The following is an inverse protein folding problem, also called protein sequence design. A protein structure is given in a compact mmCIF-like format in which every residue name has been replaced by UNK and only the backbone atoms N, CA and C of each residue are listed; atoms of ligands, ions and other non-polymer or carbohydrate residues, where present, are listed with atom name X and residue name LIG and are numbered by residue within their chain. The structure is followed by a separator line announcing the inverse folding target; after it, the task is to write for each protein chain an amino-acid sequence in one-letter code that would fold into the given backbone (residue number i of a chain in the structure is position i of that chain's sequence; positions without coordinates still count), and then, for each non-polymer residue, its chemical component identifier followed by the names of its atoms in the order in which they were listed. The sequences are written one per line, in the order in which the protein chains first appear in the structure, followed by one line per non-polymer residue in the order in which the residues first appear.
data_IF_757470097536
#
_entry.id   IF_757470097536
#
_cell.length_a   1.000
_cell.length_b   1.000
_cell.length_c   1.000
_cell.angle_alpha   90.00
_cell.angle_beta   90.00
_cell.angle_gamma   90.00
#
_symmetry.space_group_name_H-M   'P 1'
#
loop_
_entity.id
_entity.type
_entity.pdbx_description
1 polymer ?
#
# COMPACT_ATOMS: atom_id res chain seq x y z
N UNK A 1 -4.84 -34.65 -10.91
CA UNK A 1 -5.30 -35.75 -10.42
C UNK A 1 -6.18 -35.75 -9.28
N UNK A 2 -7.53 -36.10 -9.59
CA UNK A 2 -8.54 -35.93 -8.98
C UNK A 2 -8.88 -35.93 -7.37
N UNK A 3 -9.21 -34.94 -6.62
CA UNK A 3 -9.49 -35.53 -5.50
C UNK A 3 -11.11 -34.60 -5.21
N UNK A 4 -12.35 -35.75 -5.55
CA UNK A 4 -13.75 -35.31 -5.29
C UNK A 4 -13.68 -35.02 -4.01
N UNK A 5 -15.10 -33.37 -3.77
CA UNK A 5 -15.47 -33.50 -2.27
C UNK A 5 -16.74 -34.78 -2.49
N UNK A 6 -16.86 -35.50 -1.15
CA UNK A 6 -18.11 -36.06 -1.10
C UNK A 6 -19.04 -35.12 0.10
N UNK A 7 -20.07 -34.76 -0.22
CA UNK A 7 -21.35 -34.69 0.18
C UNK A 7 -21.46 -35.35 2.19
N UNK A 8 -22.12 -35.15 2.56
CA UNK A 8 -22.60 -35.81 4.38
C UNK A 8 -23.78 -36.70 3.74
N UNK A 9 -23.75 -38.27 4.25
CA UNK A 9 -24.88 -38.97 4.33
C UNK A 9 -24.96 -39.38 5.64
N UNK A 10 -26.14 -39.52 6.43
CA UNK A 10 -25.92 -40.21 7.32
C UNK A 10 -25.49 -41.64 7.67
N UNK A 11 -25.03 -42.24 8.84
CA UNK A 11 -25.41 -43.18 9.31
C UNK A 11 -24.37 -43.27 11.21
N UNK A 12 -25.25 -43.22 12.13
CA UNK A 12 -25.23 -43.22 13.28
C UNK A 12 -25.57 -44.54 13.81
N UNK A 13 -24.48 -45.61 14.15
CA UNK A 13 -23.97 -46.99 14.85
C UNK A 13 -23.21 -47.17 15.39
N UNK A 14 -22.89 -47.85 16.45
CA UNK A 14 -21.21 -48.72 16.88
C UNK A 14 -20.31 -48.18 17.18
N UNK A 15 -20.55 -47.53 18.57
CA UNK A 15 -19.00 -47.35 18.97
C UNK A 15 -18.47 -48.52 19.36
N UNK A 16 -16.90 -48.96 19.11
CA UNK A 16 -16.03 -49.96 19.57
C UNK A 16 -14.29 -49.35 19.45
N UNK A 17 -14.12 -48.84 20.82
CA UNK A 17 -12.73 -48.87 20.76
C UNK A 17 -11.48 -49.04 19.63
N UNK A 18 -11.32 -47.42 19.83
CA UNK A 18 -10.03 -46.58 19.33
C UNK A 18 -9.12 -45.62 20.17
N UNK A 19 -8.23 -46.19 21.35
CA UNK A 19 -7.94 -44.06 22.13
C UNK A 19 -6.58 -44.59 21.07
N UNK A 20 -6.10 -43.13 20.87
CA UNK A 20 -5.61 -42.47 20.11
C UNK A 20 -6.11 -42.14 18.84
N UNK A 21 -6.71 -40.97 18.29
CA UNK A 21 -6.74 -39.56 17.71
C UNK A 21 -8.05 -38.66 18.07
N UNK A 22 -7.69 -38.29 18.90
CA UNK A 22 -8.64 -36.77 19.46
C UNK A 22 -7.17 -35.60 18.60
N UNK A 23 -7.23 -35.31 17.44
CA UNK A 23 -6.33 -34.55 17.01
C UNK A 23 -7.39 -33.09 17.49
N UNK A 24 -7.45 -32.73 18.73
CA UNK A 24 -8.37 -31.38 18.56
C UNK A 24 -6.80 -30.91 17.86
N UNK A 25 -7.63 -29.79 17.38
CA UNK A 25 -6.41 -28.83 16.91
C UNK A 25 -6.91 -27.63 17.75
N UNK A 26 -6.11 -27.27 18.18
CA UNK A 26 -6.12 -26.14 18.57
C UNK A 26 -5.16 -24.69 18.22
N UNK A 27 -6.40 -23.86 17.81
CA UNK A 27 -6.40 -22.99 16.80
C UNK A 27 -5.77 -21.69 17.69
N UNK A 28 -4.76 -20.73 17.81
CA UNK A 28 -4.49 -19.93 18.65
C UNK A 28 -3.99 -18.51 17.25
N UNK A 29 -5.36 -17.28 17.45
CA UNK A 29 -5.05 -16.14 16.61
C UNK A 29 -4.63 -15.47 17.23
N UNK A 30 -4.09 -14.35 16.79
CA UNK A 30 -3.45 -13.00 17.21
C UNK A 30 -4.18 -12.18 16.27
N UNK A 31 -4.73 -11.05 16.53
CA UNK A 31 -5.16 -9.95 15.46
C UNK A 31 -5.27 -8.86 16.40
N UNK A 32 -5.36 -7.39 15.87
CA UNK A 32 -5.99 -6.17 15.85
C UNK A 32 -6.90 -5.66 15.33
N UNK A 33 -8.12 -5.18 15.80
CA UNK A 33 -9.08 -4.73 14.78
C UNK A 33 -9.02 -3.36 14.65
N UNK A 34 -7.86 -2.86 15.68
CA UNK A 34 -8.17 -1.18 15.49
C UNK A 34 -6.97 -0.88 14.38
N UNK A 35 -5.77 -1.88 13.83
CA UNK A 35 -4.82 -2.33 12.96
C UNK A 35 -5.36 -3.21 11.53
N UNK A 36 -6.91 -3.11 11.81
CA UNK A 36 -7.37 -3.72 9.95
C UNK A 36 -7.82 -2.51 9.23
N UNK A 37 -6.42 -2.54 8.25
CA UNK A 37 -6.09 -1.22 7.42
C UNK A 37 -6.13 -2.14 5.62
N UNK A 38 -6.27 -3.17 5.28
CA UNK A 38 -6.55 -4.09 4.22
C UNK A 38 -8.02 -4.32 3.43
N UNK A 39 -8.81 -3.26 3.99
CA UNK A 39 -10.18 -3.78 3.90
C UNK A 39 -10.35 -3.21 2.04
N UNK A 40 -9.38 -2.70 1.92
CA UNK A 40 -9.61 -2.94 0.14
C UNK A 40 -8.80 -3.82 -0.58
N UNK A 41 -7.91 -4.93 0.08
CA UNK A 41 -7.74 -6.40 -0.11
C UNK A 41 -8.70 -7.37 0.17
N UNK A 42 -9.68 -7.24 0.41
CA UNK A 42 -10.76 -7.70 0.59
C UNK A 42 -11.00 -8.21 1.81
N UNK A 43 -9.80 -7.79 2.86
CA UNK A 43 -9.83 -7.87 4.19
C UNK A 43 -11.20 -7.57 5.19
N UNK A 44 -11.80 -8.69 5.98
CA UNK A 44 -13.21 -8.48 6.70
C UNK A 44 -12.96 -8.46 8.20
N UNK A 45 -12.96 -6.86 8.85
CA UNK A 45 -12.78 -6.87 10.28
C UNK A 45 -13.57 -7.71 10.85
N UNK A 46 -15.10 -8.11 10.51
CA UNK A 46 -15.70 -9.13 11.24
C UNK A 46 -15.49 -10.65 11.85
N UNK A 47 -14.31 -11.10 10.92
CA UNK A 47 -13.58 -12.12 11.07
C UNK A 47 -12.56 -12.69 12.41
N UNK A 48 -12.18 -11.06 12.85
CA UNK A 48 -11.73 -10.84 14.20
C UNK A 48 -13.17 -10.33 15.17
N UNK A 49 -14.10 -9.24 14.99
CA UNK A 49 -14.67 -9.21 15.81
C UNK A 49 -15.97 -10.00 16.31
N UNK A 50 -16.45 -10.72 15.40
CA UNK A 50 -17.05 -11.72 15.66
C UNK A 50 -16.78 -13.35 16.09
N UNK A 51 -15.47 -13.29 16.07
CA UNK A 51 -14.62 -14.60 16.03
C UNK A 51 -15.36 -15.69 17.06
N UNK A 52 -16.09 -15.19 18.14
CA UNK A 52 -16.79 -15.79 18.90
C UNK A 52 -18.59 -16.81 18.10
N UNK A 53 -18.89 -16.00 16.93
CA UNK A 53 -19.88 -16.91 16.24
C UNK A 53 -19.17 -18.16 15.67
N UNK A 54 -18.15 -17.82 15.23
CA UNK A 54 -17.39 -19.33 14.51
C UNK A 54 -16.87 -19.86 15.44
N UNK A 55 -16.54 -19.67 16.38
CA UNK A 55 -15.39 -20.52 17.78
C UNK A 55 -16.27 -20.34 18.57
N UNK A 56 -16.97 -21.37 19.45
CA UNK A 56 -17.92 -21.18 20.71
C UNK A 56 -17.23 -21.36 21.34
N UNK A 57 -17.10 -20.32 22.66
CA UNK A 57 -16.50 -20.13 24.18
C UNK A 57 -14.59 -20.19 23.35
N UNK A 58 -14.29 -19.05 23.02
CA UNK A 58 -12.88 -18.64 22.24
C UNK A 58 -12.52 -18.61 23.88
N UNK A 59 -11.35 -18.84 24.47
CA UNK A 59 -9.97 -18.19 25.72
C UNK A 59 -9.78 -17.03 25.23
N UNK A 60 -10.08 -15.98 25.43
CA UNK A 60 -9.68 -14.29 25.13
C UNK A 60 -8.43 -14.06 26.06
N UNK A 61 -7.52 -13.18 25.67
CA UNK A 61 -6.38 -12.43 26.05
C UNK A 61 -6.22 -11.42 25.80
N UNK A 62 -6.58 -10.22 26.26
CA UNK A 62 -6.19 -8.79 26.32
C UNK A 62 -4.91 -8.68 26.69
N UNK A 63 -4.05 -8.03 25.64
CA UNK A 63 -2.51 -7.64 25.66
C UNK A 63 -2.50 -5.95 25.79
N UNK A 64 -2.90 -5.10 26.85
CA UNK A 64 -2.90 -3.89 26.76
C UNK A 64 -1.99 -3.49 27.23
N UNK A 65 -1.15 -3.69 27.48
CA UNK A 65 0.03 -2.64 27.79
C UNK A 65 1.37 -2.85 26.63
N UNK A 66 1.39 -1.74 26.30
CA UNK A 66 2.39 -1.06 25.13
C UNK A 66 3.48 -0.90 25.42
N UNK A 67 4.58 -1.87 24.82
CA UNK A 67 5.81 -1.38 25.69
C UNK A 67 7.10 -1.08 24.15
N UNK A 68 6.01 -0.05 23.22
CA UNK A 68 7.02 0.81 22.12
C UNK A 68 6.81 1.78 22.22
N UNK A 69 5.83 2.48 22.61
CA UNK A 69 5.73 3.97 22.50
C UNK A 69 5.17 4.98 24.07
N UNK A 70 6.08 6.20 24.14
CA UNK A 70 5.32 6.62 25.02
C UNK A 70 3.84 7.32 25.73
N UNK A 71 3.89 7.50 27.07
CA UNK A 71 2.50 7.78 27.50
C UNK A 71 1.66 8.96 26.36
N UNK A 72 2.64 10.28 25.51
CA UNK A 72 1.61 10.76 25.06
C UNK A 72 1.05 10.42 23.59
N UNK A 73 2.02 9.72 22.93
CA UNK A 73 2.04 9.49 22.01
C UNK A 73 0.59 7.91 22.06
N UNK A 74 0.89 6.91 22.91
CA UNK A 74 -0.48 6.73 23.11
C UNK A 74 -1.61 6.94 23.66
N UNK A 75 -1.66 7.71 24.66
CA UNK A 75 -2.98 9.15 24.56
C UNK A 75 -3.61 9.38 23.46
N UNK A 76 -2.43 9.78 22.40
CA UNK A 76 -2.84 10.47 20.97
C UNK A 76 -3.82 9.48 20.00
N UNK A 77 -3.20 8.31 19.97
CA UNK A 77 -3.66 7.09 19.35
C UNK A 77 -5.14 6.54 20.01
N UNK A 78 -5.09 6.39 21.15
CA UNK A 78 -6.21 6.12 21.88
C UNK A 78 -7.32 6.80 21.81
N UNK A 79 -7.05 8.24 21.54
CA UNK A 79 -8.15 9.59 21.43
C UNK A 79 -9.00 9.37 19.83
N UNK A 80 -7.92 9.01 19.07
CA UNK A 80 -8.02 8.97 17.72
C UNK A 80 -9.06 7.77 17.58
N UNK A 81 -9.22 6.95 18.06
CA UNK A 81 -9.39 5.32 17.69
C UNK A 81 -10.69 5.02 18.26
N UNK A 82 -10.75 5.53 19.78
CA UNK A 82 -12.35 5.63 20.28
C UNK A 82 -13.37 6.46 19.97
N UNK A 83 -13.20 7.12 18.37
CA UNK A 83 -14.43 7.12 17.48
C UNK A 83 -14.82 6.21 16.61
N UNK A 84 -13.96 4.96 16.11
CA UNK A 84 -14.10 4.67 15.36
C UNK A 84 -15.93 3.41 15.94
N UNK A 85 -16.89 2.99 15.37
CA UNK A 85 -17.62 2.14 16.14
C UNK A 85 -17.65 0.79 15.62
N UNK A 86 -17.94 0.11 16.18
CA UNK A 86 -17.76 -1.50 15.73
C UNK A 86 -16.80 -2.34 16.51
N UNK A 87 -15.87 -1.38 17.10
CA UNK A 87 -14.33 -1.68 17.42
C UNK A 87 -14.42 -2.40 18.71
N UNK A 88 -13.86 -3.61 19.21
CA UNK A 88 -13.65 -4.23 20.38
C UNK A 88 -12.98 -2.98 21.40
N UNK A 89 -13.53 -3.29 22.79
CA UNK A 89 -13.36 -2.04 23.97
C UNK A 89 -11.88 -2.71 24.51
N UNK A 90 -11.12 -1.85 23.81
CA UNK A 90 -9.32 -2.42 24.54
C UNK A 90 -9.20 -0.68 25.04
N UNK A 91 -8.00 -0.34 25.85
CA UNK A 91 -7.46 1.11 26.18
C UNK A 91 -5.70 0.29 26.50
N UNK A 92 -5.05 0.91 25.36
CA UNK A 92 -3.52 0.85 25.54
C UNK A 92 -2.89 1.47 26.34
N UNK A 93 -1.86 1.29 27.40
CA UNK A 93 -1.65 2.10 28.38
C UNK A 93 0.39 1.81 28.30
N UNK A 94 0.97 2.52 28.56
CA UNK A 94 2.88 2.19 28.60
C UNK A 94 3.48 2.70 29.80
N UNK A 95 4.30 1.76 30.02
CA UNK A 95 5.28 2.10 31.37
C UNK A 95 6.25 3.54 30.70
N UNK A 96 6.35 3.86 29.28
CA UNK A 96 7.81 4.73 28.72
C UNK A 96 6.79 6.06 29.11
N UNK A 97 7.31 6.80 29.76
CA UNK A 97 6.76 8.39 30.54
C UNK A 97 7.91 9.09 30.15
N UNK A 98 7.70 8.92 28.35
CA UNK A 98 8.08 9.97 28.10
C UNK A 98 7.57 11.81 28.14
N UNK A 99 8.19 12.44 28.31
CA UNK A 99 7.73 13.76 28.69
C UNK A 99 7.23 14.81 27.47
N UNK A 100 8.06 14.21 26.12
CA UNK A 100 7.44 14.96 25.30
C UNK A 100 5.91 14.65 24.22
N UNK A 101 5.68 15.80 24.50
CA UNK A 101 4.16 15.99 23.39
C UNK A 101 4.38 15.49 21.58
N UNK A 102 2.90 15.03 21.79
CA UNK A 102 3.01 15.06 20.07
C UNK A 102 2.66 16.73 19.15
N UNK A 103 4.18 16.59 18.36
CA UNK A 103 3.85 18.08 17.84
C UNK A 103 2.53 17.91 16.85
N UNK A 104 1.61 19.16 16.31
CA UNK A 104 1.54 19.27 15.35
C UNK A 104 1.66 20.71 14.83
N UNK A 105 2.66 20.77 13.89
CA UNK A 105 3.17 21.84 12.74
C UNK A 105 1.85 22.30 11.50
N UNK A 106 1.67 23.83 11.50
CA UNK A 106 0.97 24.17 10.27
C UNK A 106 2.26 24.75 9.64
N UNK A 107 1.79 24.81 8.11
CA UNK A 107 3.09 25.00 7.03
C UNK A 107 2.09 25.55 6.42
N UNK A 108 2.63 26.60 5.71
CA UNK A 108 2.06 27.85 4.42
C UNK A 108 2.50 26.71 3.01
N UNK A 109 2.89 25.84 2.84
CA UNK A 109 3.09 24.97 1.75
C UNK A 109 3.72 23.72 1.53
N UNK A 110 3.98 22.97 0.67
CA UNK A 110 4.02 21.47 0.49
C UNK A 110 5.90 21.29 0.69
N UNK A 111 6.33 22.56 0.06
CA UNK A 111 7.49 22.34 -0.08
C UNK A 111 8.42 23.18 1.86
N UNK A 112 7.48 23.89 2.04
CA UNK A 112 7.92 24.30 3.56
C UNK A 112 7.70 22.89 4.18
N UNK A 113 6.54 22.95 4.41
CA UNK A 113 6.76 21.32 4.72
C UNK A 113 7.40 19.90 4.86
N UNK A 114 8.23 20.26 3.74
CA UNK A 114 9.45 18.81 3.32
C UNK A 114 10.19 19.59 3.44
N UNK A 115 11.14 20.69 3.45
CA UNK A 115 12.03 21.55 4.27
C UNK A 115 11.87 21.58 5.86
N UNK A 116 11.05 21.92 6.43
CA UNK A 116 10.96 22.02 8.04
C UNK A 116 11.58 20.16 8.09
N UNK A 117 10.84 19.11 7.88
CA UNK A 117 11.08 17.93 8.17
C UNK A 117 12.52 17.67 7.84
N UNK A 118 13.10 17.92 6.58
CA UNK A 118 14.47 17.79 6.35
C UNK A 118 15.31 18.26 7.13
N UNK A 119 14.81 19.75 7.75
CA UNK A 119 16.04 20.59 8.21
C UNK A 119 15.63 19.90 10.32
N UNK A 120 15.10 19.24 10.18
CA UNK A 120 14.85 18.78 11.53
C UNK A 120 15.72 17.35 11.92
N UNK A 121 15.49 16.95 10.95
CA UNK A 121 17.00 15.62 10.46
C UNK A 121 17.67 15.87 10.41
N UNK A 122 18.44 16.97 9.62
CA UNK A 122 19.58 17.59 9.63
C UNK A 122 19.69 17.65 10.99
N UNK A 123 19.35 18.09 11.28
CA UNK A 123 19.81 18.95 12.52
C UNK A 123 19.89 18.32 13.81
N UNK A 124 18.97 16.96 13.95
CA UNK A 124 18.84 16.05 14.87
C UNK A 124 20.26 15.39 14.57
N UNK A 125 20.66 14.53 13.62
CA UNK A 125 21.50 13.98 12.50
C UNK A 125 23.24 14.42 13.12
N UNK A 126 23.05 16.14 12.64
CA UNK A 126 24.32 16.37 12.62
C UNK A 126 24.53 17.32 14.48
N UNK A 127 23.58 17.63 15.04
CA UNK A 127 23.89 18.13 16.31
C UNK A 127 24.00 17.13 17.53
N UNK A 128 22.89 16.29 17.19
CA UNK A 128 22.35 15.21 18.36
C UNK A 128 23.08 13.82 18.01
N UNK A 129 24.12 13.82 16.73
CA UNK A 129 24.42 12.57 16.49
C UNK A 129 23.53 11.47 16.18
N UNK A 130 22.36 11.70 16.09
CA UNK A 130 21.25 10.67 16.03
C UNK A 130 21.49 10.07 14.42
N UNK A 131 21.11 8.49 14.76
CA UNK A 131 21.60 7.52 13.28
C UNK A 131 20.04 8.11 12.71
N UNK A 132 20.43 8.11 10.83
CA UNK A 132 19.06 8.63 10.17
C UNK A 132 18.22 7.73 9.77
N UNK A 133 18.82 6.54 10.53
CA UNK A 133 17.58 5.32 10.13
C UNK A 133 17.03 5.09 11.59
N UNK A 134 16.87 5.96 12.51
CA UNK A 134 15.95 6.27 13.65
C UNK A 134 14.98 7.18 12.80
N UNK A 135 15.09 7.46 12.12
CA UNK A 135 13.97 8.54 11.44
C UNK A 135 12.82 7.83 10.47
N UNK A 136 11.59 7.94 10.21
CA UNK A 136 10.56 7.61 8.96
C UNK A 136 9.67 8.80 8.55
N UNK A 137 9.31 9.28 7.91
CA UNK A 137 8.48 9.90 7.52
C UNK A 137 7.36 8.96 6.50
N UNK A 138 6.44 9.09 7.37
CA UNK A 138 5.48 8.04 6.81
C UNK A 138 4.17 8.93 6.03
N UNK A 139 3.53 8.61 4.70
CA UNK A 139 2.72 9.62 4.20
C UNK A 139 1.56 8.71 3.88
N UNK A 140 0.89 8.90 3.34
CA UNK A 140 -0.60 8.60 2.87
C UNK A 140 -0.76 8.03 1.40
N UNK A 141 -0.20 8.73 0.58
CA UNK A 141 0.09 8.48 -1.03
C UNK A 141 1.63 8.26 -1.64
N UNK A 142 2.12 7.82 -2.58
CA UNK A 142 3.53 7.75 -2.79
C UNK A 142 3.69 9.05 -3.44
N UNK A 143 2.80 10.07 -4.14
CA UNK A 143 2.85 11.31 -4.95
C UNK A 143 3.67 12.68 -3.88
N UNK A 144 2.90 12.40 -1.98
CA UNK A 144 3.86 13.16 -1.70
C UNK A 144 5.61 12.60 -1.36
N UNK A 145 5.94 11.47 -1.57
CA UNK A 145 7.53 11.39 -1.28
C UNK A 145 8.35 12.25 -2.62
N UNK A 146 7.89 12.63 -3.71
CA UNK A 146 8.52 13.59 -4.04
C UNK A 146 9.04 15.08 -3.97
N UNK A 147 8.25 15.60 -3.50
CA UNK A 147 8.98 16.78 -2.29
C UNK A 147 9.80 16.64 -1.07
N UNK A 148 9.58 15.37 -0.53
CA UNK A 148 10.64 15.08 0.86
C UNK A 148 11.49 14.45 0.13
N UNK A 149 12.00 14.03 -0.98
CA UNK A 149 13.01 13.39 -1.32
C UNK A 149 13.72 14.47 -2.12
N UNK A 150 13.58 15.13 -2.76
CA UNK A 150 13.94 16.99 -3.09
C UNK A 150 14.34 17.52 -2.28
N UNK A 151 13.62 17.82 -1.09
CA UNK A 151 14.14 18.41 -0.06
C UNK A 151 15.93 17.65 0.71
N UNK A 152 15.39 16.61 0.84
CA UNK A 152 16.82 15.68 1.68
C UNK A 152 17.87 15.40 0.27
N UNK A 153 17.65 15.56 -1.14
CA UNK A 153 18.51 15.77 -1.82
C UNK A 153 19.12 17.12 -1.49
N UNK A 154 18.91 18.10 -1.58
CA UNK A 154 19.01 19.44 -1.34
C UNK A 154 19.77 19.46 -0.38
N UNK A 155 19.48 19.10 0.91
CA UNK A 155 20.51 18.96 2.08
C UNK A 155 21.19 17.76 2.52
N UNK A 156 21.41 17.15 0.99
CA UNK A 156 22.74 15.91 0.98
C UNK A 156 22.20 15.05 2.26
N UNK A 157 20.85 14.94 2.46
CA UNK A 157 20.40 13.75 3.82
C UNK A 157 20.32 12.21 3.32
N UNK A 158 20.86 11.21 3.33
CA UNK A 158 20.50 10.31 2.82
C UNK A 158 18.91 9.47 3.20
N UNK A 159 18.57 8.79 2.28
CA UNK A 159 16.93 8.99 2.35
C UNK A 159 17.11 7.39 1.71
N UNK A 160 16.06 6.64 1.89
CA UNK A 160 15.80 5.72 1.21
C UNK A 160 13.73 5.73 1.18
N UNK A 161 13.34 5.13 -0.09
CA UNK A 161 12.00 5.24 -0.17
C UNK A 161 11.60 3.41 -0.34
N UNK A 162 10.72 2.97 0.58
CA UNK A 162 9.83 1.86 0.90
C UNK A 162 8.74 2.00 0.26
N UNK A 163 7.92 1.14 -0.70
CA UNK A 163 6.98 0.96 -1.65
C UNK A 163 6.59 2.22 -2.51
N UNK A 164 7.93 2.64 -2.86
CA UNK A 164 8.17 3.41 -4.26
C UNK A 164 7.66 2.18 -5.34
N UNK A 165 6.67 3.12 -6.22
CA UNK A 165 6.00 1.78 -7.12
C UNK A 165 7.06 0.98 -7.62
N UNK A 166 6.76 -0.51 -7.09
CA UNK A 166 7.54 -1.62 -7.49
C UNK A 166 7.60 -1.82 -9.00
N UNK A 167 8.52 -2.42 -9.38
CA UNK A 167 8.85 -2.62 -11.16
C UNK A 167 7.76 -3.05 -11.93
N UNK A 168 7.14 -3.92 -11.17
CA UNK A 168 6.08 -4.63 -11.56
C UNK A 168 4.82 -3.79 -11.14
N UNK A 169 4.63 -2.75 -10.48
CA UNK A 169 4.03 -1.66 -10.45
C UNK A 169 3.91 -0.77 -11.52
N UNK A 170 4.81 -0.67 -12.33
CA UNK A 170 4.91 0.37 -13.34
C UNK A 170 3.92 -0.42 -14.45
N UNK A 171 2.83 0.79 -15.45
CA UNK A 171 1.90 0.35 -15.83
C UNK A 171 2.11 -0.38 -17.24
N UNK A 172 3.44 -0.20 -17.69
CA UNK A 172 3.33 -0.90 -18.59
C UNK A 172 3.74 -2.47 -18.19
N UNK A 173 4.33 -2.83 -17.55
CA UNK A 173 4.83 -4.20 -16.76
C UNK A 173 3.41 -4.83 -16.04
N UNK A 174 2.74 -3.73 -15.18
CA UNK A 174 1.35 -4.79 -14.52
C UNK A 174 0.55 -4.85 -15.95
N UNK A 175 0.25 -4.13 -16.97
CA UNK A 175 -0.75 -4.49 -18.10
C UNK A 175 0.02 -5.58 -18.62
N UNK A 176 1.75 -5.89 -19.23
CA UNK A 176 1.54 -7.26 -19.36
C UNK A 176 1.40 -8.34 -18.43
N UNK A 177 2.22 -7.76 -17.22
CA UNK A 177 1.77 -9.44 -16.32
C UNK A 177 0.17 -9.46 -16.03
N UNK A 178 -0.75 -8.44 -16.09
CA UNK A 178 -2.27 -9.25 -16.61
C UNK A 178 -2.55 -9.56 -17.57
N UNK A 179 -1.62 -9.86 -18.81
CA UNK A 179 -2.28 -10.15 -20.14
C UNK A 179 -1.65 -12.14 -19.36
N UNK A 180 -0.49 -12.39 -18.96
CA UNK A 180 -0.06 -13.04 -18.46
C UNK A 180 -0.57 -13.90 -17.61
N UNK A 181 -1.25 -12.99 -16.42
CA UNK A 181 -1.90 -14.10 -15.41
C UNK A 181 -3.46 -14.18 -16.10
N UNK A 182 -4.62 -13.40 -16.77
CA UNK A 182 -4.91 -13.89 -17.61
C UNK A 182 -4.68 -15.49 -18.55
N UNK A 183 -4.23 -15.51 -19.72
CA UNK A 183 -3.48 -16.62 -20.42
C UNK A 183 -3.55 -18.04 -19.41
N UNK A 184 -2.71 -17.64 -17.87
CA UNK A 184 -2.35 -18.64 -16.82
C UNK A 184 -4.04 -19.01 -16.32
N UNK A 185 -4.95 -18.19 -16.09
CA UNK A 185 -5.82 -18.10 -15.08
C UNK A 185 -7.05 -16.90 -16.30
N UNK A 186 -8.14 -17.58 -17.05
CA UNK A 186 -8.80 -17.03 -17.28
C UNK A 186 -10.41 -15.85 -16.61
N UNK A 187 -10.11 -16.85 -15.22
CA UNK A 187 -10.91 -16.67 -14.04
C UNK A 187 -10.42 -15.18 -13.14
N UNK A 188 -8.96 -15.16 -13.32
CA UNK A 188 -8.77 -13.37 -12.80
C UNK A 188 -9.13 -12.44 -13.63
N UNK A 189 -10.64 -12.10 -12.40
CA UNK A 189 -11.76 -10.94 -12.78
C UNK A 189 -10.53 -9.65 -12.53
N UNK A 190 -9.44 -9.39 -12.09
CA UNK A 190 -8.90 -8.59 -11.77
C UNK A 190 -8.20 -7.75 -13.05
N UNK A 191 -7.42 -8.83 -13.24
CA UNK A 191 -6.60 -8.97 -14.42
C UNK A 191 -7.21 -8.74 -15.69
N UNK A 192 -8.05 -9.30 -15.68
CA UNK A 192 -9.12 -9.37 -17.05
C UNK A 192 -9.86 -8.23 -17.06
N UNK A 193 -10.02 -7.42 -16.01
CA UNK A 193 -10.76 -5.96 -16.25
C UNK A 193 -9.79 -5.15 -16.87
N UNK A 194 -8.74 -4.74 -16.20
CA UNK A 194 -7.39 -4.48 -16.74
C UNK A 194 -7.34 -4.29 -18.18
N UNK A 195 -6.47 -5.45 -18.53
CA UNK A 195 -6.15 -5.91 -19.92
C UNK A 195 -7.61 -5.34 -20.86
N UNK A 196 -9.02 -5.45 -20.58
CA UNK A 196 -10.01 -5.64 -21.74
C UNK A 196 -10.45 -4.40 -22.61
N UNK A 197 -9.58 -3.22 -22.15
CA UNK A 197 -9.44 -2.19 -23.70
C UNK A 197 -8.44 -1.64 -23.14
N UNK A 198 -6.93 -2.16 -23.06
CA UNK A 198 -5.79 -2.24 -23.00
C UNK A 198 -4.78 -3.24 -23.45
N UNK A 199 -4.77 -2.45 -25.12
CA UNK A 199 -5.14 -1.57 -26.18
C UNK A 199 -6.56 -0.97 -26.33
N UNK A 200 -6.40 0.19 -26.79
CA UNK A 200 -8.30 0.69 -27.03
C UNK A 200 -8.84 -0.20 -28.08
N UNK A 201 -9.48 -1.13 -28.12
CA UNK A 201 -10.04 -2.05 -28.80
C UNK A 201 -11.72 -1.67 -29.08
N UNK A 202 -12.02 -0.81 -28.30
CA UNK A 202 -13.74 -0.74 -28.82
C UNK A 202 -14.64 -1.45 -27.40
N UNK A 203 -14.10 -1.83 -26.30
CA UNK A 203 -15.32 -2.09 -25.28
C UNK A 203 -15.12 -0.71 -24.40
N UNK A 204 -16.08 -0.37 -24.10
CA UNK A 204 -16.83 0.81 -23.13
C UNK A 204 -16.58 0.44 -21.59
N UNK A 205 -16.17 1.58 -21.13
CA UNK A 205 -16.59 1.18 -19.73
C UNK A 205 -18.07 0.38 -19.19
N UNK A 206 -19.23 1.43 -20.10
CA UNK A 206 -20.51 0.80 -19.83
C UNK A 206 -20.69 -1.10 -20.14
N UNK A 207 -19.66 -1.31 -21.00
CA UNK A 207 -19.68 -3.00 -21.33
C UNK A 207 -18.96 -3.80 -20.42
N UNK A 208 -18.23 -3.07 -19.85
CA UNK A 208 -16.96 -3.74 -18.46
C UNK A 208 -17.93 -3.84 -17.55
N UNK A 209 -19.11 -2.70 -17.21
CA UNK A 209 -20.04 -2.83 -16.37
C UNK A 209 -20.73 -3.64 -16.47
N UNK A 210 -21.36 -4.08 -17.20
CA UNK A 210 -22.27 -4.91 -17.76
C UNK A 210 -22.13 -6.57 -17.76
N UNK A 211 -21.11 -6.37 -17.92
CA UNK A 211 -20.35 -7.43 -17.64
C UNK A 211 -19.69 -7.76 -16.42
N UNK A 212 -20.12 -7.20 -15.40
CA UNK A 212 -19.30 -7.55 -13.98
C UNK A 212 -20.76 -7.95 -13.34
N UNK A 213 -21.85 -6.95 -13.39
CA UNK A 213 -23.21 -7.11 -13.12
C UNK A 213 -24.01 -8.38 -13.39
N UNK A 214 -23.81 -9.42 -14.88
CA UNK A 214 -24.05 -10.27 -15.11
C UNK A 214 -23.15 -11.44 -14.73
N UNK A 215 -21.67 -11.39 -14.22
CA UNK A 215 -20.93 -11.85 -13.31
C UNK A 215 -21.40 -12.17 -12.17
N UNK A 216 -21.95 -11.41 -11.31
CA UNK A 216 -22.40 -10.85 -10.06
C UNK A 216 -23.75 -11.73 -9.99
N UNK A 217 -24.75 -11.54 -10.83
CA UNK A 217 -26.10 -11.98 -10.85
C UNK A 217 -25.84 -13.79 -10.81
N UNK A 218 -24.89 -14.05 -11.96
CA UNK A 218 -24.80 -15.63 -12.14
C UNK A 218 -24.12 -16.35 -11.64
N UNK A 219 -23.04 -15.80 -10.65
CA UNK A 219 -22.42 -16.20 -9.39
C UNK A 219 -20.76 -17.02 -10.46
N UNK A 220 -20.50 -16.41 -11.32
CA UNK A 220 -19.25 -16.87 -12.47
C UNK A 220 -18.60 -15.24 -12.71
N UNK A 221 -17.22 -16.09 -13.04
CA UNK A 221 -15.95 -15.19 -13.34
C UNK A 221 -16.72 -14.35 -14.66
N UNK A 222 -16.09 -13.21 -14.78
CA UNK A 222 -16.64 -12.67 -15.99
C UNK A 222 -15.98 -12.50 -17.51
N UNK A 223 -14.83 -13.59 -17.53
CA UNK A 223 -14.27 -14.27 -18.57
C UNK A 223 -15.64 -15.14 -19.19
N UNK A 224 -16.57 -16.31 -17.99
CA UNK A 224 -17.65 -16.80 -18.39
C UNK A 224 -18.88 -15.53 -18.91
N UNK A 225 -18.62 -14.72 -18.66
CA UNK A 225 -20.03 -13.87 -18.88
C UNK A 225 -19.27 -12.71 -19.98
N UNK A 226 -18.39 -12.82 -20.81
CA UNK A 226 -17.93 -12.74 -21.94
C UNK A 226 -18.30 -13.73 -23.41
N UNK A 227 -18.02 -14.99 -22.56
CA UNK A 227 -17.97 -16.18 -23.58
C UNK A 227 -19.54 -16.50 -24.03
N UNK A 228 -20.68 -15.87 -22.66
CA UNK A 228 -21.77 -16.01 -22.82
C UNK A 228 -22.73 -15.28 -24.08
N UNK A 229 -23.13 -16.02 -25.24
CA UNK A 229 -24.39 -15.73 -26.21
C UNK A 229 -25.07 -14.94 -26.05
N UNK A 230 -25.80 -14.99 -25.00
CA UNK A 230 -26.79 -14.64 -24.70
C UNK A 230 -26.98 -12.81 -23.61
N UNK A 231 -25.04 -12.74 -23.34
CA UNK A 231 -24.84 -11.42 -22.65
C UNK A 231 -24.68 -10.91 -24.18
N UNK A 232 -23.50 -11.75 -24.86
CA UNK A 232 -23.42 -10.77 -26.11
C UNK A 232 -24.27 -9.97 -27.06
N UNK A 233 -25.21 -10.72 -27.05
CA UNK A 233 -26.76 -10.49 -27.77
C UNK A 233 -27.02 -8.83 -26.95
N UNK A 234 -27.21 -8.65 -25.80
CA UNK A 234 -27.51 -7.73 -25.25
C UNK A 234 -26.19 -6.06 -25.23
N UNK A 235 -25.57 -6.33 -25.82
CA UNK A 235 -24.73 -5.48 -26.01
C UNK A 235 -24.55 -5.18 -27.52
N UNK A 236 -24.20 -4.05 -27.97
CA UNK A 236 -24.01 -2.98 -29.51
C UNK A 236 -22.65 -3.87 -30.26
N UNK A 237 -23.10 -4.25 -31.34
CA UNK A 237 -22.31 -4.73 -32.59
C UNK A 237 -20.85 -4.68 -32.37
N UNK A 238 -20.73 -3.31 -32.56
CA UNK A 238 -19.10 -3.21 -32.46
C UNK A 238 -18.26 -4.00 -30.88
N UNK A 239 -18.75 -3.60 -29.79
CA UNK A 239 -18.58 -4.13 -28.73
C UNK A 239 -18.43 -5.50 -28.31
N UNK A 240 -19.42 -6.39 -29.48
CA UNK A 240 -19.49 -8.05 -29.47
C UNK A 240 -18.48 -8.31 -30.38
N UNK A 241 -18.24 -7.88 -31.42
CA UNK A 241 -16.76 -8.00 -32.22
C UNK A 241 -15.63 -8.29 -31.83
N UNK A 242 -15.46 -6.77 -31.01
CA UNK A 242 -14.21 -6.52 -30.40
C UNK A 242 -13.69 -7.92 -29.03
N UNK A 243 -15.11 -8.23 -28.34
CA UNK A 243 -15.14 -8.89 -27.19
C UNK A 243 -14.72 -10.74 -27.76
N UNK A 244 -15.29 -10.67 -29.30
CA UNK A 244 -15.23 -11.98 -29.73
C UNK A 244 -13.76 -12.18 -30.33
N UNK A 245 -13.27 -10.70 -30.73
CA UNK A 245 -11.25 -10.66 -30.87
C UNK A 245 -11.03 -11.19 -29.90
N UNK A 246 -11.39 -10.40 -28.65
CA UNK A 246 -10.20 -10.98 -27.57
C UNK A 246 -10.24 -11.76 -27.12
N UNK A 247 -11.65 -12.57 -26.75
CA UNK A 247 -11.48 -13.63 -26.44
C UNK A 247 -11.26 -14.79 -26.91
N UNK A 248 -10.77 -14.92 -28.48
CA UNK A 248 -10.29 -15.74 -29.34
C UNK A 248 -8.93 -15.25 -29.24
N UNK A 249 -7.85 -14.27 -29.10
CA UNK A 249 -6.55 -13.95 -28.82
C UNK A 249 -6.32 -14.51 -27.36
N UNK A 250 -6.92 -14.22 -26.33
CA UNK A 250 -7.02 -14.98 -25.03
C UNK A 250 -6.73 -16.57 -25.06
N UNK A 251 -7.60 -17.15 -25.60
CA UNK A 251 -7.96 -18.79 -25.91
C UNK A 251 -6.47 -19.08 -27.07
N UNK A 252 -6.23 -18.49 -28.11
CA UNK A 252 -4.68 -18.36 -28.92
C UNK A 252 -3.77 -18.81 -27.83
N UNK A 253 -3.24 -18.15 -27.29
CA UNK A 253 -2.16 -17.93 -26.36
C UNK A 253 -2.34 -18.57 -25.02
N UNK A 254 -3.67 -18.90 -24.31
CA UNK A 254 -3.94 -19.76 -23.56
C UNK A 254 -3.02 -21.21 -23.16
N UNK A 255 -3.14 -21.66 -24.28
CA UNK A 255 -2.77 -23.55 -24.25
C UNK A 255 -1.41 -23.08 -24.75
N UNK A 256 -0.90 -22.35 -25.62
CA UNK A 256 1.51 -22.86 -25.40
C UNK A 256 1.43 -21.82 -23.63
N UNK A 257 1.01 -21.22 -22.99
CA UNK A 257 1.21 -20.59 -22.16
C UNK A 257 0.99 -21.87 -20.93
N UNK A 258 0.46 -22.75 -20.62
CA UNK A 258 -0.25 -23.74 -19.97
C UNK A 258 0.76 -25.08 -20.48
N UNK A 259 1.24 -25.24 -21.42
CA UNK A 259 1.83 -26.09 -21.88
C UNK A 259 3.44 -26.32 -21.60
N UNK A 260 4.20 -27.26 -20.77
CA UNK A 260 5.08 -27.37 -20.06
C UNK A 260 6.22 -26.92 -21.45
N UNK A 261 7.23 -26.48 -21.02
CA UNK A 261 7.91 -26.46 -22.04
C UNK A 261 7.97 -25.11 -22.94
N UNK A 262 7.05 -24.71 -22.99
CA UNK A 262 6.83 -23.43 -24.79
C UNK A 262 8.26 -22.06 -23.71
N UNK A 263 8.26 -21.75 -25.37
CA UNK A 263 9.47 -20.63 -24.89
C UNK A 263 8.28 -19.34 -24.74
N UNK A 264 8.28 -19.04 -23.03
CA UNK A 264 7.20 -18.26 -22.39
C UNK A 264 7.93 -16.61 -22.93
N UNK A 265 9.43 -16.59 -23.63
CA UNK A 265 9.99 -15.04 -24.01
C UNK A 265 9.18 -14.85 -25.11
N UNK A 266 9.45 -16.11 -26.23
CA UNK A 266 8.43 -15.91 -27.95
C UNK A 266 7.01 -15.65 -27.69
N UNK A 267 6.58 -16.04 -26.94
CA UNK A 267 4.92 -16.18 -26.59
C UNK A 267 4.65 -14.30 -26.44
N UNK A 268 5.21 -14.00 -25.32
CA UNK A 268 5.21 -12.89 -24.66
C UNK A 268 5.58 -11.54 -25.69
N UNK A 269 6.64 -11.88 -26.26
CA UNK A 269 6.79 -10.91 -27.34
C UNK A 269 5.66 -11.24 -28.48
N UNK A 270 5.91 -12.31 -29.35
CA UNK A 270 4.36 -12.67 -30.26
C UNK A 270 3.24 -11.81 -29.86
N UNK A 271 2.40 -11.91 -28.22
CA UNK A 271 1.67 -11.19 -28.06
C UNK A 271 1.45 -10.05 -27.55
N UNK A 272 2.58 -9.26 -27.47
CA UNK A 272 3.19 -8.03 -27.40
C UNK A 272 2.74 -7.16 -28.96
N UNK A 273 3.92 -8.10 -29.99
CA UNK A 273 3.55 -7.28 -30.67
C UNK A 273 1.77 -7.73 -31.81
N UNK A 274 1.34 -8.64 -31.60
CA UNK A 274 0.26 -9.04 -31.69
C UNK A 274 -1.18 -8.15 -31.56
N UNK A 275 -1.00 -7.74 -30.76
CA UNK A 275 -2.17 -6.67 -29.43
C UNK A 275 -1.29 -5.03 -29.83
N UNK A 276 -0.47 -5.01 -30.49
CA UNK A 276 0.09 -3.47 -30.99
C UNK A 276 0.36 -2.67 -29.93
N UNK A 277 0.74 -3.50 -28.30
CA UNK A 277 1.07 -3.04 -27.62
C UNK A 277 2.31 -1.50 -27.35
N UNK A 278 3.30 -1.51 -27.86
CA UNK A 278 4.21 -0.50 -28.38
C UNK A 278 3.55 0.80 -28.77
N UNK A 279 3.12 0.62 -30.07
CA UNK A 279 2.00 1.60 -31.09
C UNK A 279 1.02 1.99 -29.73
N UNK A 280 0.50 1.58 -28.88
CA UNK A 280 -0.86 2.05 -27.92
C UNK A 280 0.52 2.59 -27.04
N UNK A 281 1.31 2.47 -26.27
CA UNK A 281 2.28 3.30 -25.81
C UNK A 281 2.56 4.58 -26.43
N UNK A 282 2.95 4.23 -27.48
CA UNK A 282 3.83 5.36 -28.30
C UNK A 282 2.53 6.53 -28.30
N UNK A 283 1.28 5.98 -28.78
CA UNK A 283 0.70 7.27 -28.76
C UNK A 283 0.18 7.71 -27.34
N UNK A 284 0.27 6.93 -26.55
CA UNK A 284 -0.44 7.30 -25.02
C UNK A 284 0.85 8.08 -24.54
N UNK A 285 2.26 8.06 -24.80
CA UNK A 285 3.03 9.11 -24.42
C UNK A 285 3.12 10.65 -24.79
N UNK A 286 3.19 11.36 -23.68
CA UNK A 286 3.49 12.86 -24.42
C UNK A 286 5.37 13.26 -24.52
N UNK A 287 5.52 12.68 -23.79
CA UNK A 287 6.99 13.06 -24.63
C UNK A 287 8.26 12.21 -24.97
N UNK A 288 8.72 12.00 -25.68
CA UNK A 288 9.64 10.96 -26.36
C UNK A 288 10.31 9.69 -24.84
N UNK A 289 10.60 10.45 -23.69
CA UNK A 289 11.27 10.20 -22.51
C UNK A 289 9.75 9.33 -21.82
N UNK A 290 8.76 9.70 -21.73
CA UNK A 290 7.54 9.21 -21.48
C UNK A 290 7.89 7.11 -21.90
N UNK A 291 7.54 7.42 -23.14
CA UNK A 291 8.11 6.11 -23.91
C UNK A 291 8.99 5.61 -23.76
N UNK A 292 10.54 5.59 -24.04
CA UNK A 292 11.44 5.24 -23.51
C UNK A 292 11.42 4.67 -22.17
N UNK A 293 10.97 5.78 -21.29
CA UNK A 293 10.98 5.01 -20.12
C UNK A 293 9.93 3.31 -20.00
N UNK A 294 8.57 3.78 -20.89
CA UNK A 294 8.09 2.50 -20.94
C UNK A 294 8.54 1.21 -21.64
N UNK A 295 9.07 1.44 -22.40
CA UNK A 295 9.89 0.45 -23.37
C UNK A 295 11.35 -0.53 -22.81
N UNK A 296 11.57 0.36 -21.86
CA UNK A 296 12.79 -0.07 -21.16
C UNK A 296 12.08 -0.69 -20.02
N UNK A 297 10.67 -0.92 -19.67
CA UNK A 297 9.91 -1.08 -18.57
C UNK A 297 9.47 -2.62 -18.99
N UNK A 298 9.18 -2.96 -20.47
CA UNK A 298 8.58 -4.04 -20.73
C UNK A 298 10.25 -4.62 -21.10
N UNK A 299 11.12 -4.06 -21.79
CA UNK A 299 12.34 -5.22 -21.72
C UNK A 299 13.67 -5.71 -20.95
N UNK A 300 13.23 -4.99 -19.37
CA UNK A 300 13.31 -5.14 -18.30
C UNK A 300 12.32 -6.35 -17.96
N UNK A 301 11.22 -6.04 -17.58
CA UNK A 301 10.05 -7.60 -17.90
C UNK A 301 10.92 -9.18 -18.61
N UNK A 302 11.25 -8.51 -19.69
CA UNK A 302 11.37 -9.45 -20.73
C UNK A 302 12.93 -10.19 -20.40
N UNK A 303 13.61 -9.31 -20.01
CA UNK A 303 15.56 -9.66 -19.31
C UNK A 303 14.39 -10.82 -17.96
N UNK A 304 13.57 -10.57 -17.19
CA UNK A 304 13.59 -11.06 -15.84
C UNK A 304 12.61 -12.37 -16.02
N UNK A 305 11.63 -12.37 -17.18
CA UNK A 305 11.47 -13.93 -17.81
C UNK A 305 12.71 -15.00 -18.34
N UNK A 306 13.28 -14.50 -18.71
CA UNK A 306 15.11 -14.72 -19.44
C UNK A 306 15.31 -15.91 -18.34
N UNK A 307 16.01 -14.50 -17.00
CA UNK A 307 16.32 -15.28 -15.97
C UNK A 307 15.76 -16.06 -15.01
N UNK A 308 14.30 -15.97 -15.10
CA UNK A 308 13.49 -16.91 -14.53
C UNK A 308 13.75 -18.32 -15.76
N UNK A 309 13.07 -18.27 -16.76
CA UNK A 309 13.33 -19.86 -17.31
C UNK A 309 14.75 -20.58 -17.40
N UNK A 310 15.77 -19.60 -17.54
CA UNK A 310 17.21 -19.93 -16.91
C UNK A 310 17.28 -21.01 -15.88
N UNK A 311 16.69 -20.70 -14.91
CA UNK A 311 17.08 -21.05 -13.70
C UNK A 311 15.43 -22.14 -13.19
N UNK A 312 14.42 -22.14 -13.99
CA UNK A 312 13.48 -23.20 -13.50
C UNK A 312 12.38 -23.17 -14.74
N UNK A 313 13.23 -24.01 -16.03
CA UNK A 313 12.33 -24.10 -17.05
C UNK A 313 10.97 -24.86 -16.54
N UNK A 314 10.71 -25.85 -15.56
CA UNK A 314 9.89 -26.81 -15.49
C UNK A 314 8.75 -26.00 -14.72
N UNK A 315 8.63 -25.02 -13.84
CA UNK A 315 7.58 -24.52 -13.69
C UNK A 315 6.56 -23.06 -14.45
N UNK A 316 7.57 -22.75 -15.46
CA UNK A 316 6.97 -22.41 -16.60
C UNK A 316 6.37 -21.11 -16.48
N UNK A 317 4.96 -20.81 -17.28
CA UNK A 317 4.33 -19.66 -16.63
C UNK A 317 3.70 -19.35 -15.08
N UNK A 318 3.35 -20.10 -14.70
CA UNK A 318 2.53 -20.14 -13.31
C UNK A 318 4.11 -19.80 -12.18
N UNK A 319 5.21 -20.94 -12.28
CA UNK A 319 5.89 -20.35 -11.45
C UNK A 319 7.02 -19.10 -11.45
N UNK A 320 6.55 -18.32 -12.85
CA UNK A 320 7.06 -17.12 -12.96
C UNK A 320 6.23 -15.87 -12.24
N UNK A 321 4.42 -15.94 -12.41
CA UNK A 321 3.87 -15.23 -11.82
C UNK A 321 3.92 -15.46 -10.52
N UNK A 322 4.07 -16.77 -9.86
CA UNK A 322 4.39 -16.93 -8.57
C UNK A 322 5.80 -16.05 -8.04
N UNK A 323 6.92 -15.63 -8.68
CA UNK A 323 8.23 -15.42 -8.32
C UNK A 323 8.20 -13.86 -8.87
N UNK A 324 7.50 -13.72 -9.60
CA UNK A 324 7.13 -12.10 -9.63
C UNK A 324 6.31 -11.49 -8.48
N UNK A 325 5.56 -12.20 -7.50
CA UNK A 325 4.47 -11.92 -6.80
C UNK A 325 5.43 -11.70 -5.48
N UNK A 326 6.39 -13.04 -5.31
CA UNK A 326 7.53 -12.83 -4.25
C UNK A 326 8.32 -11.72 -4.07
N UNK A 327 8.79 -11.53 -5.56
CA UNK A 327 9.89 -10.59 -5.49
C UNK A 327 9.20 -8.99 -5.27
N UNK A 328 8.04 -8.72 -5.62
CA UNK A 328 7.31 -7.77 -5.32
C UNK A 328 7.34 -7.54 -3.78
N UNK A 329 7.04 -8.61 -2.84
CA UNK A 329 7.08 -8.25 -1.35
C UNK A 329 8.52 -8.32 -0.92
N UNK A 330 9.24 -9.16 -1.75
CA UNK A 330 11.20 -8.74 -1.27
C UNK A 330 11.73 -7.54 -1.58
N UNK A 331 11.53 -7.28 -2.36
CA UNK A 331 11.89 -5.92 -2.90
C UNK A 331 11.57 -4.69 -1.94
N UNK A 332 9.88 -4.84 -1.38
CA UNK A 332 9.59 -3.75 -0.47
C UNK A 332 10.48 -4.45 0.86
N UNK A 333 11.23 -5.64 1.53
CA UNK A 333 11.40 -6.02 2.63
C UNK A 333 12.63 -5.54 2.82
N UNK A 334 14.14 -5.58 1.34
CA UNK A 334 14.67 -4.85 0.94
C UNK A 334 15.22 -3.60 1.01
N UNK A 335 13.95 -2.74 0.31
CA UNK A 335 14.72 -1.35 0.83
C UNK A 335 14.73 -1.50 2.17
N UNK A 336 13.46 -2.07 3.01
CA UNK A 336 13.65 -1.31 4.22
C UNK A 336 15.14 -2.22 5.30
N UNK A 337 15.60 -3.40 4.57
CA UNK A 337 17.13 -3.93 6.16
C UNK A 337 18.36 -3.23 4.86
N UNK A 338 18.40 -3.01 3.38
CA UNK A 338 19.82 -2.42 3.06
C UNK A 338 19.85 -1.16 2.99
N UNK A 339 19.47 -0.34 2.58
CA UNK A 339 19.44 0.78 2.07
C UNK A 339 19.87 1.78 3.58
N UNK A 340 20.47 2.42 3.73
CA UNK A 340 20.98 3.41 5.03
C UNK A 340 20.27 4.64 4.47
N UNK A 341 19.75 5.04 5.44
CA UNK A 341 19.60 6.88 6.06
C UNK A 341 18.24 6.97 6.33
N UNK A 342 16.88 7.92 6.02
CA UNK A 342 15.75 8.55 6.52
C UNK A 342 14.67 7.29 5.96
N UNK A 343 14.02 6.80 6.75
CA UNK A 343 12.61 6.05 5.81
C UNK A 343 11.68 6.71 4.87
N UNK A 344 12.00 7.02 3.81
CA UNK A 344 10.42 7.32 3.08
C UNK A 344 9.52 6.44 3.59
N UNK A 345 8.52 6.19 3.90
CA UNK A 345 7.08 4.77 3.33
C UNK A 345 5.85 5.10 3.24
N UNK A 346 5.10 4.32 2.92
CA UNK A 346 3.89 4.54 2.94
C UNK A 346 2.90 4.25 4.51
N UNK A 347 2.36 4.90 4.90
CA UNK A 347 1.38 4.49 6.12
C UNK A 347 0.83 2.96 6.23
N UNK A 348 0.43 2.46 4.72
CA UNK A 348 0.30 0.99 5.12
C UNK A 348 1.44 0.22 4.91
N UNK A 349 2.69 0.62 4.18
CA UNK A 349 3.34 -0.08 4.11
C UNK A 349 4.35 -0.08 5.55
N UNK A 350 4.16 0.42 6.54
CA UNK A 350 4.57 0.82 7.93
C UNK A 350 3.91 -0.18 8.90
N UNK A 351 3.21 -0.60 8.21
CA UNK A 351 2.49 -2.03 9.38
C UNK A 351 3.62 -2.96 9.76
N UNK A 352 3.54 -2.91 11.30
CA UNK A 352 4.60 -4.09 11.56
C UNK A 352 5.99 -3.52 11.79
N UNK A 353 6.38 -2.03 11.35
CA UNK A 353 7.37 -1.68 11.66
C UNK A 353 7.49 -0.77 12.96
N UNK A 354 8.78 -0.16 13.00
CA UNK A 354 8.52 0.88 14.13
C UNK A 354 9.88 2.12 13.97
N UNK A 355 9.73 2.74 14.65
CA UNK A 355 11.14 4.05 14.85
C UNK A 355 11.22 4.88 15.85
N UNK A 356 12.01 5.55 16.05
CA UNK A 356 12.02 6.32 17.50
C UNK A 356 11.59 7.60 16.79
N UNK A 357 11.99 8.11 15.94
CA UNK A 357 11.03 9.30 15.47
C UNK A 357 10.56 9.47 14.27
N UNK A 358 9.36 9.38 14.25
CA UNK A 358 7.97 9.86 13.04
C UNK A 358 7.72 11.34 12.88
N UNK A 359 7.50 11.14 11.35
CA UNK A 359 7.03 12.59 10.80
C UNK A 359 5.58 11.92 10.35
N UNK A 360 4.60 12.50 10.17
CA UNK A 360 3.30 12.45 9.19
C UNK A 360 2.89 13.74 8.77
N UNK A 361 3.37 13.32 7.41
CA UNK A 361 3.08 15.07 6.96
C UNK A 361 1.35 14.72 6.03
N UNK A 362 1.22 15.84 5.61
CA UNK A 362 -0.09 16.13 4.75
C UNK A 362 -1.32 15.38 5.63
N UNK A 363 -1.59 15.71 6.92
CA UNK A 363 -2.74 15.91 7.58
C UNK A 363 -3.86 16.53 7.01
N UNK A 364 -4.14 16.52 6.16
CA UNK A 364 -5.07 17.39 5.59
C UNK A 364 -6.11 16.38 5.03
N UNK A 365 -7.50 16.96 4.51
CA UNK A 365 -8.89 16.81 4.08
C UNK A 365 -8.44 16.57 2.26
N UNK A 366 -9.40 15.31 2.13
CA UNK A 366 -8.87 14.50 0.77
C UNK A 366 -7.42 13.98 0.50
N UNK A 367 -6.80 13.88 1.60
CA UNK A 367 -5.31 13.60 1.77
C UNK A 367 -5.72 12.41 2.76
N UNK A 368 -5.52 12.86 3.78
CA UNK A 368 -6.36 11.86 5.17
C UNK A 368 -7.04 12.21 6.11
N UNK A 369 -8.91 11.98 6.00
CA UNK A 369 -8.81 11.30 5.25
C UNK A 369 -8.99 11.43 3.74
N UNK A 370 -8.41 10.35 2.96
CA UNK A 370 -8.81 10.57 1.50
C UNK A 370 -10.24 10.06 0.65
N UNK A 371 -9.79 11.55 0.06
CA UNK A 371 -11.02 11.98 -0.37
C UNK A 371 -12.14 10.59 -1.22
N UNK A 372 -11.82 9.99 -1.46
CA UNK A 372 -12.89 8.26 -2.30
C UNK A 372 -12.98 7.65 -0.79
N UNK A 373 -12.61 7.60 0.00
CA UNK A 373 -12.83 6.62 1.26
C UNK A 373 -13.88 7.68 1.95
N UNK A 374 -13.87 8.77 2.00
CA UNK A 374 -15.07 9.82 2.85
C UNK A 374 -16.18 9.59 2.16
N UNK A 375 -16.29 9.93 0.46
CA UNK A 375 -16.93 9.42 0.11
C UNK A 375 -17.69 8.39 -0.01
N UNK A 376 -17.02 7.31 -0.44
CA UNK A 376 -17.73 6.02 0.15
C UNK A 376 -17.69 5.13 1.83
N UNK A 377 -18.03 6.43 2.57
CA UNK A 377 -18.37 5.93 3.82
C UNK A 377 -17.29 5.51 4.80
N UNK A 378 -16.22 4.65 4.21
CA UNK A 378 -14.91 4.25 5.15
C UNK A 378 -13.96 5.06 5.85
N UNK A 379 -14.90 6.14 6.27
CA UNK A 379 -13.85 6.98 7.12
C UNK A 379 -13.22 6.14 8.26
N UNK A 380 -13.74 5.41 8.77
CA UNK A 380 -13.12 4.38 10.13
C UNK A 380 -11.94 3.62 9.36
N UNK A 381 -11.66 3.22 8.61
CA UNK A 381 -10.90 2.73 7.47
C UNK A 381 -9.43 3.60 7.59
N UNK A 382 -9.83 4.38 7.05
CA UNK A 382 -8.53 5.88 7.24
C UNK A 382 -8.26 5.87 8.87
N UNK A 383 -9.21 6.26 9.50
CA UNK A 383 -8.86 6.62 10.80
C UNK A 383 -8.29 5.10 11.76
N UNK A 384 -7.66 4.02 11.00
CA UNK A 384 -7.39 3.11 11.67
C UNK A 384 -5.97 3.15 10.65
N UNK A 385 -5.74 3.77 9.27
CA UNK A 385 -4.52 4.06 8.91
C UNK A 385 -3.77 4.74 9.84
N UNK A 386 -4.74 5.68 10.05
CA UNK A 386 -4.16 7.03 10.90
C UNK A 386 -3.21 6.45 12.34
N UNK A 387 -4.40 5.54 12.58
CA UNK A 387 -4.11 4.67 14.05
C UNK A 387 -2.47 4.34 14.28
N UNK A 388 -2.45 3.42 12.84
CA UNK A 388 -1.47 2.49 12.97
C UNK A 388 0.21 3.78 12.49
N UNK A 389 -0.65 5.02 11.83
CA UNK A 389 0.93 5.80 11.84
C UNK A 389 1.39 6.26 12.95
N UNK A 390 0.19 6.66 14.05
CA UNK A 390 0.83 7.05 14.81
C UNK A 390 1.13 6.29 16.37
N UNK A 391 0.79 4.60 15.75
CA UNK A 391 1.60 3.76 16.66
C UNK A 391 3.11 3.33 16.57
N UNK A 392 3.32 3.85 14.93
CA UNK A 392 4.67 2.96 14.69
C UNK A 392 5.94 3.95 15.41
N UNK A 393 5.49 5.42 15.73
CA UNK A 393 6.79 6.06 16.56
C UNK A 393 6.53 5.54 18.09
N UNK A 394 8.38 5.61 18.45
CA UNK A 394 8.34 5.06 19.49
C UNK A 394 8.72 6.47 21.21
N UNK A 395 9.21 7.31 20.26
CA UNK A 395 9.73 8.42 21.07
C UNK A 395 9.27 10.05 20.56
N UNK A 396 9.03 10.13 19.50
CA UNK A 396 9.22 11.80 19.14
C UNK A 396 7.75 11.32 17.90
N UNK A 397 6.71 11.74 17.79
CA UNK A 397 5.95 12.30 16.93
C UNK A 397 5.58 13.67 16.13
N UNK A 398 5.83 14.10 15.29
CA UNK A 398 5.42 15.11 14.56
C UNK A 398 4.04 14.75 13.58
N UNK A 399 3.13 15.57 13.43
CA UNK A 399 2.29 15.68 12.63
C UNK A 399 2.61 17.16 12.03
N UNK A 400 1.75 16.95 11.03
CA UNK A 400 1.85 18.33 9.85
C UNK A 400 1.28 18.23 8.67
N UNK A 401 0.11 19.84 8.57
CA UNK A 401 -0.75 19.98 7.37
C UNK A 401 -0.10 21.41 6.72
N UNK A 402 -0.39 21.38 5.32
CA UNK A 402 -0.18 22.78 4.50
C UNK A 402 -1.39 22.93 4.81
N UNK A 403 -1.80 24.90 4.50
CA UNK A 403 -2.97 25.31 3.76
C UNK A 403 -2.67 25.48 2.79
N UNK A 404 -1.77 25.53 1.76
CA UNK A 404 -1.95 24.98 0.30
C UNK A 404 -1.10 23.90 -0.21
N UNK A 405 -1.26 23.65 -1.34
CA UNK A 405 -0.74 22.13 -1.75
C UNK A 405 -0.43 22.54 -3.20
N UNK A 406 0.78 21.74 -3.94
CA UNK A 406 0.65 22.02 -5.48
C UNK A 406 0.40 20.44 -5.83
N UNK A 407 -0.87 20.69 -6.74
CA UNK A 407 -1.63 19.60 -7.35
C UNK A 407 -1.78 19.86 -8.60
N UNK A 408 -1.03 18.76 -9.18
CA UNK A 408 -1.11 18.82 -10.92
C UNK A 408 -0.78 20.39 -11.45
N UNK A 409 0.05 20.79 -11.35
CA UNK A 409 0.71 22.14 -11.52
C UNK A 409 -0.08 23.53 -10.98
N UNK A 410 -0.98 23.21 -10.07
CA UNK A 410 -2.44 24.46 -9.71
C UNK A 410 -2.12 24.15 -7.98
N UNK A 411 -1.98 25.53 -7.47
CA UNK A 411 -1.86 25.70 -5.95
C UNK A 411 -3.63 25.31 -5.58
N UNK A 412 -3.96 23.88 -4.54
CA UNK A 412 -4.78 23.86 -3.91
C UNK A 412 -4.75 24.82 -2.53
N UNK A 413 -5.96 25.09 -1.88
CA UNK A 413 -6.23 25.23 -0.69
C UNK A 413 -6.56 24.18 -0.22
N UNK A 414 -5.85 23.92 1.10
CA UNK A 414 -6.01 22.37 1.78
C UNK A 414 -6.73 22.64 3.13
N UNK A 415 -8.34 22.45 3.67
CA UNK A 415 -8.60 22.06 5.28
C UNK A 415 -7.46 20.94 6.31
N UNK A 416 -7.16 21.48 7.15
CA UNK A 416 -6.45 20.32 7.95
C UNK A 416 -7.74 19.08 8.00
N UNK A 417 -7.14 17.87 8.36
CA UNK A 417 -7.90 16.33 8.69
C UNK A 417 -8.51 16.88 9.75
N UNK A 418 -10.12 15.99 9.66
CA UNK A 418 -11.17 16.23 10.66
C UNK A 418 -10.78 15.26 11.75
N UNK A 419 -9.52 14.21 11.55
CA UNK A 419 -8.89 13.65 12.46
C UNK A 419 -8.41 14.20 13.68
N UNK A 420 -8.08 15.52 13.36
CA UNK A 420 -6.56 16.43 14.00
C UNK A 420 -7.71 17.01 15.12
N UNK A 421 -9.12 16.98 15.22
CA UNK A 421 -9.92 17.41 15.82
C UNK A 421 -10.36 16.68 17.32
N UNK A 422 -10.05 14.76 16.84
CA UNK A 422 -10.51 14.06 17.39
C UNK A 422 -9.24 13.41 18.21
N UNK A 423 -8.10 14.07 18.46
CA UNK A 423 -6.78 14.27 19.52
C UNK A 423 -6.92 14.89 20.37
N UNK A 424 -6.82 14.58 21.91
CA UNK A 424 -6.49 14.87 23.04
C UNK A 424 -5.58 16.09 23.20
N UNK A 425 -5.75 17.56 23.36
CA UNK A 425 -5.07 18.42 23.21
C UNK A 425 -3.97 18.43 24.36
N UNK A 426 -4.69 17.88 25.51
CA UNK A 426 -3.41 17.64 26.69
C UNK A 426 -2.04 17.10 26.29
N UNK A 427 -2.28 15.78 25.17
CA UNK A 427 -0.95 15.16 24.80
C UNK A 427 -0.54 15.51 23.46
N UNK A 428 -0.81 17.19 22.47
CA UNK A 428 -1.10 17.69 21.35
C UNK A 428 0.03 18.88 21.64
N UNK A 429 0.62 19.68 21.14
CA UNK A 429 1.61 20.79 21.16
C UNK A 429 1.43 21.21 19.78
N UNK A 430 0.51 22.42 19.82
CA UNK A 430 0.47 22.84 18.36
C UNK A 430 1.32 24.20 18.18
N UNK A 431 1.90 23.98 16.82
CA UNK A 431 2.65 25.38 16.43
C UNK A 431 2.39 25.99 15.03
N UNK A 432 2.78 27.05 14.82
CA UNK A 432 2.57 27.48 13.34
C UNK A 432 3.76 27.87 12.85
N UNK A 433 4.29 27.45 12.00
CA UNK A 433 5.76 27.28 12.00
C UNK A 433 6.61 28.47 11.30
N UNK A 434 5.87 29.09 10.54
CA UNK A 434 6.02 30.63 9.54
C UNK A 434 5.75 31.91 11.42
N UNK A 435 4.89 31.42 12.19
CA UNK A 435 5.38 32.27 13.54
C UNK A 435 6.46 32.14 14.39
N UNK A 436 6.85 30.91 14.76
CA UNK A 436 7.94 30.56 15.32
C UNK A 436 9.36 30.66 14.95
N UNK A 437 9.35 30.57 13.47
CA UNK A 437 10.05 31.21 12.73
C UNK A 437 10.74 32.74 12.79
N UNK A 438 9.21 33.17 12.67
CA UNK A 438 9.30 34.84 13.05
C UNK A 438 9.86 35.28 14.66
N UNK A 439 9.42 34.67 15.36
CA UNK A 439 9.69 34.69 16.51
C UNK A 439 11.18 34.74 16.97
N UNK A 440 11.76 35.56 17.87
CA UNK A 440 13.27 36.15 17.89
C UNK A 440 13.63 35.22 18.49
N UNK A 441 14.24 34.23 17.80
CA UNK A 441 15.58 33.30 18.64
C UNK A 441 16.04 34.06 19.81
N UNK A 442 15.97 33.38 21.01
CA UNK A 442 16.35 33.83 22.28
C UNK A 442 17.80 33.55 22.42
N UNK A 443 18.01 34.68 22.92
CA UNK A 443 20.11 34.88 23.13
C UNK A 443 20.68 33.59 23.25
N UNK A 444 20.01 32.68 24.54
CA UNK A 444 20.37 31.74 24.84
C UNK A 444 20.46 30.48 24.07
N UNK A 445 19.19 30.39 22.76
CA UNK A 445 19.33 29.39 22.11
C UNK A 445 20.25 29.57 20.19
N UNK A 446 20.97 31.05 20.55
CA UNK A 446 21.99 31.78 19.76
C UNK A 446 23.34 31.10 20.05
N UNK A 447 23.39 31.59 21.45
CA UNK A 447 24.85 31.22 21.96
C UNK A 447 24.81 29.97 22.14
N UNK A 448 23.77 28.32 22.18
CA UNK A 448 24.27 27.14 22.09
C UNK A 448 24.18 26.86 20.72
N UNK A 449 23.85 27.85 19.90
CA UNK A 449 24.23 27.31 18.24
C UNK A 449 25.46 27.50 17.55
N UNK A 450 26.03 29.03 18.07
CA UNK A 450 27.04 29.13 17.75
C UNK A 450 28.71 28.75 18.51
N UNK A 451 27.98 28.50 20.15
CA UNK A 451 29.16 27.31 20.92
C UNK A 451 29.26 25.95 19.92
N UNK A 452 28.26 25.00 19.65
CA UNK A 452 28.53 24.22 18.88
C UNK A 452 29.28 24.24 17.37
N UNK A 453 28.68 25.11 16.88
CA UNK A 453 29.61 26.01 15.95
C UNK A 453 30.59 26.18 15.73
N UNK A 454 31.45 26.59 16.70
CA UNK A 454 32.59 26.69 17.22
C UNK A 454 33.45 25.70 17.14
N UNK A 455 33.18 24.47 18.28
CA UNK A 455 33.48 23.37 18.64
C UNK A 455 33.58 22.77 17.32
N UNK A 456 32.85 22.69 16.63
CA UNK A 456 32.72 21.36 14.85
C UNK A 456 34.44 22.23 14.40
N UNK A 457 34.34 23.45 14.39
CA UNK A 457 35.63 24.06 13.63
C UNK A 457 36.99 24.59 14.59
N UNK A 458 37.09 23.90 15.81
CA UNK A 458 38.08 23.71 16.82
C UNK A 458 39.04 22.30 16.22
N UNK A 459 38.03 21.28 16.34
CA UNK A 459 38.38 19.94 15.93
C UNK A 459 38.92 19.36 14.48
N UNK A 460 39.07 20.51 13.56
CA UNK A 460 39.54 20.51 12.23
C UNK A 460 41.31 20.79 12.06
#
# INVERSE_FOLDING_TARGET
MSSRTPTPSRCASSAHSCPHLTTSASWAIVGDDDQSIYGWRGAVITNITEFENFFPNPHVVKLEENYRSTTPILHTANSLIKNNVGRRPKSLWSRNNGSDLVRLIANEDDKEEADMIAKEVETAHFANKQPLEEFAVLFRTNDQSRVLEQAFRQRKIAYRVVGARSFFDRREVKDILSYLSVLHNPHDDMALLRILNTPTRGIGSATAELARERSMEKHHSIWVALCDDDFLRQIPEKARTAIRTFTALIVKYSGPANTPGTQLIDMTQALILEIGYMEHLKKAAKEPEDFAGWENGINELLKSMTAHTERDRASGLAGFLDEVSLNDEREEKDDIEKKKGVCLITMHASKGLEFPVVFLPGMEQGILPHKRSFDEGRVDEERRLFYVGITRAKQKLTLSHTRTRMKWGKKQSNMPSTFLKELDRKYVEEMDYTKHMNETVTQEENTNFFSGLRAMMAEK
#
